data_IF_020948067260
#
_entry.id   IF_020948067260
#
_cell.length_a   1.000
_cell.length_b   1.000
_cell.length_c   1.000
_cell.angle_alpha   90.00
_cell.angle_beta   90.00
_cell.angle_gamma   90.00
#
_symmetry.space_group_name_H-M   'P 1'
#
loop_
_entity.id
_entity.type
_entity.pdbx_description
1 polymer ?
#
# COMPACT_ATOMS: atom_id res chain seq x y z
N UNK A 1 -12.56 24.65 8.36
CA UNK A 1 -10.84 24.86 7.81
C UNK A 1 -10.48 24.55 7.11
N UNK A 2 -9.93 24.13 6.16
CA UNK A 2 -9.71 23.90 4.45
C UNK A 2 -9.66 22.27 4.56
N UNK A 3 -10.43 21.55 3.87
CA UNK A 3 -10.51 20.32 3.59
C UNK A 3 -10.05 19.81 2.03
N UNK A 4 -8.43 20.26 2.07
CA UNK A 4 -7.29 20.02 1.18
C UNK A 4 -7.57 18.61 0.58
N UNK A 5 -8.77 17.93 -0.18
CA UNK A 5 -8.70 16.49 -0.62
C UNK A 5 -7.35 16.89 -1.57
N UNK A 6 -6.36 16.43 -1.12
CA UNK A 6 -4.80 15.70 -2.09
C UNK A 6 -5.25 15.15 -2.92
N UNK A 7 -6.45 15.30 -3.97
CA UNK A 7 -5.74 15.04 -5.44
C UNK A 7 -4.69 14.30 -5.98
N UNK A 8 -3.54 13.53 -5.04
CA UNK A 8 -2.43 13.13 -5.19
C UNK A 8 -2.11 11.90 -6.67
N UNK A 9 -1.77 12.64 -7.49
CA UNK A 9 -1.34 11.87 -8.81
C UNK A 9 -0.15 10.77 -8.40
N UNK A 10 -0.84 9.41 -8.08
CA UNK A 10 -0.31 8.45 -8.11
C UNK A 10 0.99 7.96 -8.97
N UNK A 11 2.03 7.43 -8.61
CA UNK A 11 3.12 6.87 -9.23
C UNK A 11 2.25 5.54 -10.09
N UNK A 12 2.41 5.56 -11.61
CA UNK A 12 1.92 4.66 -12.54
C UNK A 12 2.56 3.44 -11.67
N UNK A 13 3.43 3.25 -11.41
CA UNK A 13 4.11 1.59 -11.19
C UNK A 13 3.57 1.53 -9.83
N UNK A 14 2.93 2.21 -8.91
CA UNK A 14 2.40 1.73 -8.20
C UNK A 14 1.28 1.44 -7.70
N UNK A 15 0.35 2.04 -8.92
CA UNK A 15 -0.71 1.65 -9.59
C UNK A 15 -1.18 0.51 -10.27
N UNK A 16 0.22 0.08 -11.01
CA UNK A 16 0.22 -1.77 -11.51
C UNK A 16 0.23 -2.97 -10.76
N UNK A 17 1.36 -2.20 -9.71
CA UNK A 17 1.91 -3.53 -8.82
C UNK A 17 0.26 -3.65 -8.10
N UNK A 18 -0.54 -2.78 -7.58
CA UNK A 18 -1.50 -2.47 -6.31
C UNK A 18 -1.85 -3.62 -7.58
N UNK A 19 -2.56 -3.21 -8.65
CA UNK A 19 -4.06 -4.16 -9.69
C UNK A 19 -3.08 -5.50 -9.28
N UNK A 20 -1.67 -5.63 -9.82
CA UNK A 20 -1.45 -7.05 -9.73
C UNK A 20 -1.72 -8.07 -8.51
N UNK A 21 -1.37 -7.22 -7.48
CA UNK A 21 -1.76 -7.50 -6.04
C UNK A 21 -3.55 -7.92 -5.85
N UNK A 22 -4.43 -7.15 -6.41
CA UNK A 22 -5.90 -7.17 -6.61
C UNK A 22 -6.32 -8.09 -7.27
N UNK A 23 -5.95 -8.36 -8.42
CA UNK A 23 -5.91 -9.72 -9.17
C UNK A 23 -5.47 -10.83 -8.48
N UNK A 24 -4.75 -11.26 -8.16
CA UNK A 24 -4.12 -12.11 -7.34
C UNK A 24 -4.96 -12.77 -6.00
N UNK A 25 -5.25 -11.57 -5.28
CA UNK A 25 -5.99 -11.58 -4.36
C UNK A 25 -7.56 -12.29 -4.72
N UNK A 26 -8.12 -11.71 -5.60
CA UNK A 26 -9.59 -12.29 -6.39
C UNK A 26 -9.69 -13.81 -6.54
N UNK A 27 -8.25 -13.86 -7.46
CA UNK A 27 -8.20 -15.48 -7.29
C UNK A 27 -7.74 -16.72 -6.59
N UNK A 28 -7.28 -16.25 -5.54
CA UNK A 28 -7.08 -17.14 -4.79
C UNK A 28 -7.61 -16.63 -3.29
N UNK A 29 -9.18 -17.59 -3.00
CA UNK A 29 -9.64 -17.34 -1.47
C UNK A 29 -8.79 -17.61 0.03
N UNK A 30 -7.78 -17.31 -0.06
CA UNK A 30 -6.26 -17.25 1.15
C UNK A 30 -5.87 -16.62 0.92
N UNK A 31 -5.64 -15.75 2.15
CA UNK A 31 -4.56 -14.50 1.63
C UNK A 31 -3.57 -15.28 2.68
N UNK A 32 -2.92 -16.43 2.31
CA UNK A 32 -1.75 -17.18 2.72
C UNK A 32 -0.34 -16.57 2.41
N UNK A 33 -0.11 -16.37 3.73
CA UNK A 33 1.82 -15.78 4.03
C UNK A 33 2.71 -16.67 2.33
N UNK A 34 2.74 -17.28 1.81
CA UNK A 34 2.90 -17.92 1.01
C UNK A 34 2.46 -18.12 -0.93
N UNK A 35 1.46 -17.06 -0.54
CA UNK A 35 0.77 -16.81 -1.83
C UNK A 35 1.31 -15.66 -2.55
N UNK A 36 1.08 -15.82 -3.75
CA UNK A 36 1.77 -15.07 -4.87
C UNK A 36 1.20 -13.62 -4.75
N UNK A 37 -0.03 -13.51 -4.04
CA UNK A 37 -0.64 -12.03 -3.62
C UNK A 37 -0.35 -11.58 -2.87
N UNK A 38 0.45 -12.39 -1.69
CA UNK A 38 1.36 -11.95 -0.47
C UNK A 38 2.62 -11.42 -1.25
N UNK A 39 3.38 -11.60 -1.85
CA UNK A 39 4.30 -11.20 -2.79
C UNK A 39 4.14 -9.46 -3.16
N UNK A 40 3.45 -9.57 -4.12
CA UNK A 40 2.89 -8.22 -5.05
C UNK A 40 2.25 -7.35 -3.74
N UNK A 41 1.97 -7.72 -2.72
CA UNK A 41 1.82 -6.43 -1.91
C UNK A 41 2.92 -6.51 -1.25
N UNK A 42 3.72 -7.41 -1.11
CA UNK A 42 5.15 -7.11 -0.45
C UNK A 42 6.00 -6.03 -1.25
N UNK A 43 6.15 -6.33 -2.52
CA UNK A 43 6.62 -5.37 -3.33
C UNK A 43 6.20 -4.26 -3.63
N UNK A 44 4.88 -3.82 -3.46
CA UNK A 44 4.12 -2.76 -3.57
C UNK A 44 4.59 -1.75 -2.54
N UNK A 45 4.81 -2.24 -1.16
CA UNK A 45 5.34 -1.60 0.20
C UNK A 45 6.83 -1.04 0.15
N UNK A 46 7.45 -1.99 -0.38
CA UNK A 46 8.69 -1.75 -0.93
C UNK A 46 8.80 -0.47 -2.11
N UNK A 47 7.91 -0.64 -3.03
CA UNK A 47 8.32 0.57 -4.04
C UNK A 47 7.73 2.00 -3.81
N UNK A 48 6.41 1.58 -2.90
CA UNK A 48 5.64 2.70 -2.40
C UNK A 48 7.06 3.59 -1.40
N UNK A 49 7.55 2.93 -0.24
CA UNK A 49 9.12 4.01 0.05
C UNK A 49 9.85 4.23 -0.83
N UNK A 50 10.38 4.01 -2.16
CA UNK A 50 10.61 4.41 -2.97
C UNK A 50 10.47 5.63 -3.96
N UNK A 51 9.02 5.93 -3.76
CA UNK A 51 8.18 7.20 -4.71
C UNK A 51 8.25 8.39 -3.16
N UNK A 52 8.36 9.47 -3.83
CA UNK A 52 8.26 10.71 -3.16
C UNK A 52 6.72 10.55 -2.42
N UNK A 53 6.49 10.87 -0.74
CA UNK A 53 4.87 10.79 -0.25
C UNK A 53 3.61 11.22 -1.33
N UNK A 54 4.38 12.51 -1.56
CA UNK A 54 3.17 12.96 -2.46
C UNK A 54 2.55 12.45 -3.77
N UNK A 55 3.44 11.22 -3.86
CA UNK A 55 3.00 10.60 -5.10
C UNK A 55 2.93 8.81 -4.62
N UNK A 56 2.73 8.53 -3.49
CA UNK A 56 2.36 7.69 -2.62
C UNK A 56 0.35 7.23 -2.26
N UNK A 57 0.26 6.28 -2.92
CA UNK A 57 -1.29 5.89 -1.98
C UNK A 57 -1.57 6.61 -0.31
N UNK A 58 -2.20 7.57 0.10
CA UNK A 58 -2.89 7.33 1.63
C UNK A 58 -3.28 6.63 1.86
N UNK A 59 -3.54 5.91 3.47
CA UNK A 59 -3.67 4.97 4.15
C UNK A 59 -5.35 5.33 3.66
N UNK A 60 -6.23 6.12 3.24
CA UNK A 60 -7.60 6.49 3.07
C UNK A 60 -7.80 5.71 1.81
N UNK A 61 -6.98 6.40 0.48
CA UNK A 61 -7.17 5.85 -0.98
C UNK A 61 -7.13 4.32 -1.00
N UNK A 62 -6.00 3.78 -0.02
CA UNK A 62 -6.19 2.55 -0.13
C UNK A 62 -6.71 1.67 0.69
N UNK A 63 -7.37 2.16 1.36
CA UNK A 63 -8.61 1.58 2.02
C UNK A 63 -9.97 1.48 1.24
N UNK A 64 -9.85 2.58 0.34
CA UNK A 64 -10.93 2.77 -0.10
C UNK A 64 -10.68 1.49 -1.57
N UNK A 65 -9.60 1.57 -2.65
CA UNK A 65 -9.31 0.67 -3.15
C UNK A 65 -10.22 -0.83 -2.90
N UNK A 66 -9.04 -1.30 -1.52
CA UNK A 66 -9.11 -2.63 -0.96
C UNK A 66 -10.33 -2.58 -1.01
N UNK A 67 -11.70 -1.65 -0.55
CA UNK A 67 -13.20 -1.87 -0.28
C UNK A 67 -13.75 -2.12 -1.21
N UNK A 68 -13.38 -1.27 -2.73
CA UNK A 68 -13.97 -1.56 -3.61
C UNK A 68 -13.55 -3.02 -4.68
N UNK A 69 -12.39 -2.95 -4.08
CA UNK A 69 -11.93 -4.49 -4.78
C UNK A 69 -12.41 -5.96 -4.10
N UNK A 70 -13.21 -5.68 -2.69
CA UNK A 70 -13.87 -6.53 -2.21
C UNK A 70 -12.52 -7.79 -1.58
N UNK A 71 -11.66 -6.62 -0.99
CA UNK A 71 -10.27 -7.68 -0.32
C UNK A 71 -10.66 -8.11 1.01
N UNK A 72 -10.32 -9.11 1.31
CA UNK A 72 -11.04 -9.72 3.01
C UNK A 72 -9.38 -8.84 3.44
N UNK A 73 -9.91 -8.93 4.83
CA UNK A 73 -8.59 -8.35 6.21
C UNK A 73 -7.66 -6.73 5.72
N UNK A 74 -8.90 -6.29 5.19
CA UNK A 74 -8.66 -4.31 5.28
C UNK A 74 -7.78 -4.06 6.14
N UNK A 75 -8.12 -4.16 7.16
CA UNK A 75 -7.35 -3.51 8.20
C UNK A 75 -6.01 -3.81 8.30
N UNK A 76 -5.44 -5.58 8.11
CA UNK A 76 -3.87 -5.88 8.69
C UNK A 76 -3.34 -5.65 7.25
N UNK A 77 -3.92 -5.67 6.25
CA UNK A 77 -2.92 -5.03 4.85
C UNK A 77 -2.81 -3.69 4.88
N UNK A 78 -3.72 -2.52 5.59
CA UNK A 78 -3.44 -1.07 5.74
C UNK A 78 -2.46 -1.25 6.93
N UNK A 79 -2.57 -2.07 8.64
CA UNK A 79 -1.46 -1.74 9.37
C UNK A 79 -0.18 -2.50 8.51
N UNK A 80 -0.44 -3.87 7.71
CA UNK A 80 0.73 -4.12 7.33
C UNK A 80 2.13 -3.13 6.24
N UNK A 81 1.05 -2.03 5.62
CA UNK A 81 1.55 -1.12 5.04
C UNK A 81 2.34 -0.08 5.53
N UNK A 82 1.66 0.73 6.48
CA UNK A 82 2.47 1.10 7.51
C UNK A 82 3.20 0.95 8.28
N UNK A 83 3.46 -0.26 8.85
CA UNK A 83 4.46 -0.83 9.12
C UNK A 83 5.76 -1.03 8.21
N UNK A 84 5.06 -1.54 7.87
CA UNK A 84 6.48 -1.64 6.12
C UNK A 84 6.96 -0.74 6.00
N UNK A 85 6.50 0.31 6.03
CA UNK A 85 7.13 1.65 5.58
C UNK A 85 7.49 2.31 6.19
N UNK A 86 7.60 2.09 7.85
CA UNK A 86 8.08 2.46 9.29
C UNK A 86 9.36 1.70 8.95
N UNK A 87 9.37 0.49 8.87
CA UNK A 87 10.37 -0.46 9.25
C UNK A 87 11.36 0.12 7.85
N UNK A 88 11.23 0.26 6.59
CA UNK A 88 11.82 0.45 5.75
C UNK A 88 12.77 1.81 5.99
N UNK A 89 11.77 3.19 6.60
CA UNK A 89 12.08 4.21 6.94
C UNK A 89 13.19 4.47 8.40
N UNK A 90 13.07 3.36 9.06
CA UNK A 90 14.07 2.77 10.27
C UNK A 90 15.47 2.59 9.80
N UNK A 91 15.35 1.35 8.79
CA UNK A 91 16.85 1.09 8.03
C UNK A 91 17.18 2.08 7.82
N UNK A 92 16.67 2.56 7.03
CA UNK A 92 16.96 4.20 6.28
C UNK A 92 17.62 5.16 6.84
N UNK A 93 17.43 5.20 8.09
CA UNK A 93 17.26 6.32 9.05
C UNK A 93 16.62 7.71 8.78
N UNK A 94 15.54 7.45 8.22
CA UNK A 94 14.29 8.76 7.80
C UNK A 94 13.47 8.46 8.73
N UNK A 95 13.44 8.00 10.01
CA UNK A 95 12.26 7.94 10.65
C UNK A 95 12.05 8.84 11.84
N UNK A 96 12.26 9.87 11.57
CA UNK A 96 12.60 11.17 11.69
C UNK A 96 11.52 11.66 11.31
N UNK A 97 11.47 11.70 9.65
CA UNK A 97 10.53 11.68 8.69
C UNK A 97 8.90 11.08 8.10
N UNK A 98 8.81 9.84 8.79
CA UNK A 98 7.75 9.20 8.45
C UNK A 98 6.72 9.85 8.51
N UNK A 99 5.72 9.41 7.68
CA UNK A 99 4.55 9.82 7.19
C UNK A 99 3.78 8.97 6.46
N UNK A 100 2.97 8.11 6.98
CA UNK A 100 2.76 7.12 6.05
C UNK A 100 1.38 7.58 5.24
#
# INVERSE_FOLDING_TARGET
>A
MCEKQFNRQVDKRLSLILNKFLDESNKSNVSNVESISYVFYNEFIIESFNVPQQKRYSISQLSEILRESEVDNIAYLITRYMDGLYLLAQLHKEDHFFYP
#
